data_IF_262883788990
#
_entry.id   IF_262883788990
#
_cell.length_a   1.000
_cell.length_b   1.000
_cell.length_c   1.000
_cell.angle_alpha   90.00
_cell.angle_beta   90.00
_cell.angle_gamma   90.00
#
_symmetry.space_group_name_H-M   'P 1'
#
loop_
_entity.id
_entity.type
_entity.pdbx_description
1 polymer ?
#
# COMPACT_ATOMS: atom_id res chain seq x y z
N UNK A 1 50.01 -48.01 -11.68
CA UNK A 1 49.37 -47.27 -13.20
C UNK A 1 47.72 -46.87 -12.71
N UNK A 2 47.52 -46.00 -12.71
CA UNK A 2 46.58 -44.83 -12.65
C UNK A 2 45.25 -45.43 -14.17
N UNK A 3 43.44 -45.59 -13.63
CA UNK A 3 42.89 -44.24 -13.50
C UNK A 3 41.54 -44.75 -13.22
N UNK A 4 40.97 -44.07 -12.37
CA UNK A 4 39.34 -43.72 -12.59
C UNK A 4 38.05 -44.59 -12.70
N UNK A 5 37.16 -44.58 -12.15
CA UNK A 5 35.61 -43.91 -12.58
C UNK A 5 34.82 -44.75 -11.40
N UNK A 6 33.77 -43.46 -11.21
CA UNK A 6 32.44 -42.99 -10.84
C UNK A 6 31.60 -43.49 -9.71
N UNK A 7 31.35 -43.09 -8.55
CA UNK A 7 29.97 -42.21 -8.45
C UNK A 7 29.67 -41.45 -7.76
N UNK A 8 29.60 -40.01 -7.97
CA UNK A 8 28.95 -38.85 -7.44
C UNK A 8 27.65 -39.09 -7.47
N UNK A 9 26.80 -39.12 -6.18
CA UNK A 9 24.99 -39.09 -6.33
C UNK A 9 25.00 -37.69 -5.21
N UNK A 10 24.83 -36.88 -5.70
CA UNK A 10 24.08 -35.67 -5.89
C UNK A 10 22.31 -35.95 -5.23
N UNK A 11 22.67 -35.81 -4.07
CA UNK A 11 21.05 -36.14 -3.44
C UNK A 11 20.32 -34.52 -3.40
N UNK A 12 20.06 -33.90 -4.65
CA UNK A 12 19.33 -32.60 -4.16
C UNK A 12 17.60 -33.04 -3.94
N UNK A 13 17.39 -32.65 -2.82
CA UNK A 13 15.73 -32.81 -2.55
C UNK A 13 15.51 -31.33 -3.20
N UNK A 14 14.21 -31.06 -4.25
CA UNK A 14 14.06 -29.91 -4.74
C UNK A 14 12.43 -29.67 -3.54
N UNK A 15 12.82 -29.04 -2.92
CA UNK A 15 11.68 -28.46 -1.87
C UNK A 15 10.57 -27.99 -2.81
N UNK A 16 9.57 -28.92 -2.87
CA UNK A 16 8.18 -27.68 -3.47
C UNK A 16 7.79 -26.69 -2.29
N UNK A 17 8.24 -25.31 -2.92
CA UNK A 17 7.62 -24.44 -2.63
C UNK A 17 6.26 -23.98 -2.55
N UNK A 18 5.58 -24.23 -1.62
CA UNK A 18 4.40 -24.22 -1.84
C UNK A 18 4.06 -22.33 -2.06
N UNK A 19 3.68 -21.45 -2.97
CA UNK A 19 3.02 -20.66 -2.81
C UNK A 19 2.13 -20.22 -2.47
N UNK A 20 1.95 -19.90 -1.49
CA UNK A 20 0.52 -19.38 -0.30
C UNK A 20 0.34 -18.14 -1.24
N UNK A 21 -1.02 -18.47 -1.99
CA UNK A 21 -1.30 -17.26 -2.46
C UNK A 21 -1.63 -16.12 -1.49
N UNK A 22 -0.75 -14.59 -1.43
CA UNK A 22 -1.26 -14.12 -0.21
C UNK A 22 -2.31 -13.37 -0.48
N UNK A 23 -3.90 -14.07 0.15
CA UNK A 23 -4.87 -13.17 -0.05
C UNK A 23 -4.75 -11.23 0.95
N UNK A 24 -4.49 -10.43 -0.43
CA UNK A 24 -3.90 -9.01 0.06
C UNK A 24 -4.96 -8.49 1.33
N UNK A 25 -4.43 -8.69 2.28
CA UNK A 25 -5.28 -7.90 3.84
C UNK A 25 -5.53 -6.50 3.44
N UNK A 26 -6.69 -5.92 3.39
CA UNK A 26 -6.84 -4.29 2.91
C UNK A 26 -6.24 -4.04 4.00
N UNK A 27 -5.66 -2.61 3.39
CA UNK A 27 -4.33 -1.77 4.40
C UNK A 27 -5.31 -1.29 5.47
N UNK A 28 -5.05 -0.93 6.55
CA UNK A 28 -5.50 -0.55 8.08
C UNK A 28 -4.65 0.42 7.91
N UNK A 29 -5.36 1.90 8.21
CA UNK A 29 -4.64 2.91 8.74
C UNK A 29 -4.09 2.92 10.17
N UNK A 30 -2.95 2.93 10.29
CA UNK A 30 -2.52 3.45 11.65
C UNK A 30 -1.68 4.53 12.32
N UNK A 31 -1.12 5.17 13.13
CA UNK A 31 -0.85 6.23 13.61
C UNK A 31 0.18 6.39 14.57
N UNK A 32 1.16 7.12 15.00
CA UNK A 32 1.37 7.19 16.30
C UNK A 32 0.90 9.08 16.46
N UNK A 33 1.67 10.15 17.22
CA UNK A 33 1.66 11.40 17.58
C UNK A 33 2.06 12.43 16.36
N UNK A 34 2.37 11.59 15.30
CA UNK A 34 3.11 12.62 14.57
C UNK A 34 3.38 11.93 13.14
N UNK A 35 2.78 10.97 12.52
CA UNK A 35 2.72 10.03 11.63
C UNK A 35 1.58 9.07 11.19
N UNK A 36 0.92 9.09 9.67
CA UNK A 36 -0.04 7.80 9.38
C UNK A 36 0.71 7.03 8.46
N UNK A 37 0.45 5.87 9.03
CA UNK A 37 0.62 5.36 7.85
C UNK A 37 -0.15 3.47 7.74
N UNK A 38 0.08 2.65 6.70
CA UNK A 38 -1.04 1.71 6.40
C UNK A 38 -0.18 0.36 6.73
N UNK A 39 -0.76 -0.28 7.67
CA UNK A 39 -0.16 -1.83 8.22
C UNK A 39 -1.07 -2.85 6.74
N UNK A 40 -1.07 -4.06 6.92
CA UNK A 40 -1.24 -4.96 6.06
C UNK A 40 -0.85 -4.66 4.69
N UNK A 41 0.09 -4.12 4.38
CA UNK A 41 0.45 -3.75 3.01
C UNK A 41 1.31 -4.53 2.02
N UNK A 42 0.56 -5.68 1.93
CA UNK A 42 0.69 -7.22 0.61
C UNK A 42 0.18 -6.73 -0.52
N UNK A 43 1.46 -6.90 -1.45
CA UNK A 43 0.44 -7.45 -2.66
C UNK A 43 0.53 -5.83 -3.49
N UNK A 44 0.92 -4.81 -2.66
CA UNK A 44 0.51 -3.05 -3.29
C UNK A 44 1.51 -2.89 -3.99
N UNK A 45 1.47 -1.90 -4.48
CA UNK A 45 3.00 -1.34 -5.23
C UNK A 45 2.63 0.36 -6.14
N UNK A 46 3.24 0.63 -6.46
CA UNK A 46 3.20 2.13 -6.51
C UNK A 46 1.71 2.70 -5.94
N UNK A 47 1.77 3.20 -4.61
CA UNK A 47 0.76 4.00 -3.68
C UNK A 47 1.11 5.48 -4.13
N UNK A 48 0.11 5.96 -4.38
CA UNK A 48 0.31 7.41 -3.95
C UNK A 48 -1.10 7.74 -2.72
N UNK A 49 -0.92 8.54 -1.42
CA UNK A 49 -1.16 8.85 -0.52
C UNK A 49 -1.57 10.75 -0.54
N UNK A 50 -2.96 10.85 -1.06
CA UNK A 50 -2.82 12.82 -0.80
C UNK A 50 -3.69 12.99 0.32
N UNK A 51 -2.83 14.06 1.45
CA UNK A 51 -3.98 14.13 2.36
C UNK A 51 -4.14 15.88 2.16
N UNK A 52 -5.37 16.07 2.60
CA UNK A 52 -5.63 17.68 2.99
C UNK A 52 -5.90 18.00 4.22
N UNK A 53 -5.03 19.46 4.43
CA UNK A 53 -4.91 20.01 5.48
C UNK A 53 -6.79 20.73 6.09
N UNK A 54 -6.67 20.89 7.15
CA UNK A 54 -8.09 21.88 7.34
C UNK A 54 -8.27 23.35 6.64
N UNK A 55 -6.64 23.59 6.26
CA UNK A 55 -7.18 25.36 5.51
C UNK A 55 -7.38 24.86 4.02
N UNK A 56 -6.83 23.49 3.52
CA UNK A 56 -7.12 23.09 1.89
C UNK A 56 -5.64 22.69 1.51
N UNK A 57 -4.51 22.74 2.91
CA UNK A 57 -3.04 22.50 1.78
C UNK A 57 -3.15 21.48 1.78
N UNK A 58 -2.76 20.76 0.23
CA UNK A 58 -2.26 19.22 0.18
C UNK A 58 -1.10 18.83 -0.10
N UNK A 59 -1.27 17.89 0.27
CA UNK A 59 0.40 16.82 0.23
C UNK A 59 0.44 15.55 -0.55
N UNK A 60 0.93 15.04 -1.14
CA UNK A 60 1.24 14.03 -2.38
C UNK A 60 2.23 13.48 -1.90
N UNK A 61 2.21 12.33 -1.15
CA UNK A 61 3.68 11.01 -1.29
C UNK A 61 3.15 10.03 -2.38
N UNK A 62 4.08 9.85 -2.92
CA UNK A 62 4.58 8.46 -3.56
C UNK A 62 5.46 7.76 -3.29
N UNK A 63 4.98 6.39 -3.46
CA UNK A 63 5.97 5.11 -2.77
C UNK A 63 5.49 4.44 -3.97
N UNK A 64 7.17 3.83 -4.40
CA UNK A 64 7.21 2.47 -5.89
C UNK A 64 6.73 1.50 -4.96
N UNK A 65 7.14 1.23 -4.15
CA UNK A 65 7.16 -0.10 -3.06
C UNK A 65 6.90 0.75 -1.66
N UNK A 66 6.52 -0.39 -1.17
CA UNK A 66 6.46 -0.08 0.46
C UNK A 66 5.12 0.58 1.29
N UNK A 67 4.68 0.71 2.17
CA UNK A 67 4.16 1.57 2.62
C UNK A 67 4.25 3.57 2.36
N UNK A 68 3.25 4.11 1.65
CA UNK A 68 3.51 5.26 2.08
C UNK A 68 3.21 6.27 3.46
N UNK A 69 4.04 6.94 3.55
CA UNK A 69 4.00 7.68 5.19
C UNK A 69 3.82 9.05 5.17
N UNK A 70 2.70 9.41 5.79
CA UNK A 70 2.54 11.12 5.98
C UNK A 70 2.81 11.37 7.66
N UNK A 71 3.76 12.60 7.69
CA UNK A 71 4.31 13.07 8.51
C UNK A 71 3.96 14.20 9.07
N UNK A 72 3.44 14.69 10.01
CA UNK A 72 3.20 16.44 10.82
C UNK A 72 4.24 17.35 10.23
N UNK A 73 4.39 18.03 9.68
CA UNK A 73 5.33 19.13 9.47
C UNK A 73 5.59 20.39 11.05
N UNK A 74 5.97 20.22 11.54
CA UNK A 74 5.94 20.33 13.14
C UNK A 74 6.03 22.34 12.93
N UNK A 75 6.42 22.63 11.92
CA UNK A 75 6.24 24.79 11.47
C UNK A 75 4.71 24.90 10.78
N UNK A 76 3.95 23.70 10.35
CA UNK A 76 3.20 24.21 9.48
C UNK A 76 1.88 23.40 10.20
N UNK A 77 1.58 22.54 11.07
CA UNK A 77 0.54 21.56 11.64
C UNK A 77 -0.34 22.66 11.86
N UNK A 78 -1.54 22.47 11.64
CA UNK A 78 -2.90 22.97 11.76
C UNK A 78 -3.85 21.86 12.48
N UNK A 79 -4.38 22.27 14.06
CA UNK A 79 -5.17 21.43 14.19
C UNK A 79 -6.39 21.74 13.52
N UNK A 80 -7.21 20.54 13.56
CA UNK A 80 -8.42 19.74 12.85
C UNK A 80 -8.33 18.69 12.45
N UNK A 81 -9.48 18.56 11.42
CA UNK A 81 -9.44 17.37 10.36
C UNK A 81 -8.78 17.13 9.21
N UNK A 82 -7.73 16.11 9.37
CA UNK A 82 -7.19 15.96 7.96
C UNK A 82 -7.66 14.75 7.05
N UNK A 83 -8.22 15.03 6.00
CA UNK A 83 -8.81 13.97 4.76
C UNK A 83 -7.36 13.39 3.90
N UNK A 84 -7.26 11.93 4.14
CA UNK A 84 -6.92 11.78 2.54
C UNK A 84 -7.43 10.80 2.09
N UNK A 85 -6.67 10.64 0.86
CA UNK A 85 -6.79 9.16 -0.01
C UNK A 85 -6.00 8.28 -0.65
N UNK A 86 -5.80 7.02 -0.38
CA UNK A 86 -4.86 6.55 -0.92
C UNK A 86 -5.57 5.42 -1.91
N UNK A 87 -4.51 5.25 -3.37
CA UNK A 87 -4.11 4.90 -4.40
C UNK A 87 -3.26 3.70 -4.34
N UNK A 88 -3.35 2.09 -4.82
CA UNK A 88 -2.15 1.74 -5.25
C UNK A 88 -2.50 0.73 -6.21
N UNK A 89 -1.77 -0.37 -7.06
CA UNK A 89 -1.43 -1.47 -8.01
C UNK A 89 -1.81 -2.65 -7.10
N UNK A 90 -2.61 -3.42 -7.26
CA UNK A 90 -2.51 -4.90 -6.60
C UNK A 90 -1.86 -5.71 -7.70
N UNK A 91 -1.76 -7.02 -7.18
CA UNK A 91 -0.79 -7.86 -7.91
C UNK A 91 -1.78 -8.87 -8.57
N UNK A 92 -3.15 -8.14 -8.64
CA UNK A 92 -4.80 -8.98 -9.47
C UNK A 92 -4.25 -8.16 -10.50
N UNK A 93 -4.16 -9.13 -12.02
CA UNK A 93 -4.57 -8.81 -13.19
C UNK A 93 -5.61 -8.70 -13.76
N UNK A 94 -6.71 -7.57 -14.33
CA UNK A 94 -7.77 -7.56 -15.01
C UNK A 94 -7.79 -7.52 -16.68
N UNK A 95 -8.53 -8.31 -17.33
CA UNK A 95 -9.05 -7.87 -18.56
C UNK A 95 -8.73 -6.38 -19.20
N UNK A 96 -7.88 -5.86 -19.60
CA UNK A 96 -8.10 -4.32 -20.66
C UNK A 96 -9.34 -4.22 -21.24
N UNK A 97 -10.58 -4.45 -20.84
CA UNK A 97 -12.06 -4.01 -21.69
C UNK A 97 -11.82 -3.19 -23.10
N UNK A 98 -11.41 -1.79 -22.47
CA UNK A 98 -11.02 -0.68 -22.99
C UNK A 98 -9.37 -0.62 -23.90
N UNK A 99 -9.43 -1.64 -24.43
CA UNK A 99 -7.81 -1.34 -25.57
C UNK A 99 -7.55 -0.01 -25.61
N UNK A 100 -6.77 1.26 -25.63
CA UNK A 100 -5.88 2.00 -25.60
C UNK A 100 -5.33 1.85 -26.89
N UNK A 101 -5.75 1.90 -27.78
CA UNK A 101 -5.01 2.43 -29.06
C UNK A 101 -3.98 3.13 -29.21
N UNK A 102 -3.11 3.52 -28.16
CA UNK A 102 -1.61 4.02 -28.19
C UNK A 102 -0.86 3.79 -29.58
N UNK A 103 -0.95 3.03 -30.66
CA UNK A 103 -0.26 3.10 -31.68
C UNK A 103 0.84 2.01 -31.48
N UNK A 104 0.60 0.88 -30.29
CA UNK A 104 1.60 -0.15 -30.18
C UNK A 104 1.13 -1.49 -30.61
N UNK A 105 0.32 -1.35 -31.25
CA UNK A 105 -0.34 -2.94 -32.23
C UNK A 105 -0.29 -3.85 -31.22
N UNK A 106 0.39 -4.91 -31.45
CA UNK A 106 -0.16 -6.39 -31.39
C UNK A 106 0.98 -6.38 -29.79
N UNK A 107 1.18 -5.48 -29.33
CA UNK A 107 2.36 -5.43 -28.30
C UNK A 107 1.64 -4.65 -26.98
N UNK A 108 0.58 -4.03 -27.18
CA UNK A 108 -0.05 -3.99 -26.03
C UNK A 108 -0.74 -5.08 -25.39
N UNK A 109 -0.52 -5.05 -23.99
CA UNK A 109 -0.74 -5.76 -23.07
C UNK A 109 -2.29 -5.66 -23.03
N UNK A 110 -2.81 -7.06 -23.18
CA UNK A 110 -4.11 -6.96 -22.60
C UNK A 110 -5.20 -6.96 -20.92
N UNK A 111 -4.18 -6.76 -20.50
CA UNK A 111 -4.26 -6.92 -18.80
C UNK A 111 -3.73 -5.46 -18.09
N UNK A 112 -4.54 -4.99 -17.08
CA UNK A 112 -4.05 -4.08 -16.41
C UNK A 112 -4.02 -4.73 -14.90
N UNK A 113 -3.19 -4.40 -14.17
CA UNK A 113 -3.62 -4.50 -12.54
C UNK A 113 -4.98 -3.65 -12.20
N UNK A 114 -5.25 -4.60 -11.58
CA UNK A 114 -6.51 -3.42 -10.46
C UNK A 114 -5.77 -2.82 -9.46
N UNK A 115 -6.70 -1.65 -9.33
CA UNK A 115 -6.59 -0.60 -8.94
C UNK A 115 -7.45 -0.89 -7.35
N UNK A 116 -6.23 -0.45 -6.31
CA UNK A 116 -6.62 -0.46 -5.03
C UNK A 116 -6.85 0.81 -4.55
N UNK A 117 -8.15 1.28 -4.14
CA UNK A 117 -8.82 2.69 -3.60
C UNK A 117 -9.37 2.63 -2.09
N UNK A 118 -8.95 3.55 -1.49
CA UNK A 118 -9.63 3.62 0.11
C UNK A 118 -9.36 5.54 0.73
N UNK A 119 -10.51 5.84 0.97
CA UNK A 119 -10.29 7.43 1.77
C UNK A 119 -10.49 7.25 2.99
N UNK A 120 -10.19 8.12 4.11
CA UNK A 120 -10.41 7.95 5.29
C UNK A 120 -10.00 9.81 5.74
N UNK A 121 -10.09 9.77 6.92
CA UNK A 121 -9.46 11.16 7.96
C UNK A 121 -9.10 10.61 9.05
N UNK A 122 -8.23 11.58 9.43
CA UNK A 122 -7.84 11.77 11.08
C UNK A 122 -7.40 12.99 11.81
N UNK A 123 -7.65 13.13 13.07
CA UNK A 123 -7.96 14.30 13.98
C UNK A 123 -6.41 14.62 14.61
N UNK A 124 -6.02 15.96 14.18
CA UNK A 124 -4.94 16.41 15.40
C UNK A 124 -5.66 17.59 16.31
N UNK A 125 -4.45 17.62 17.15
CA UNK A 125 -5.15 18.77 18.30
C UNK A 125 -4.09 19.24 19.22
N UNK A 126 -3.51 19.90 19.31
CA UNK A 126 -2.48 20.60 19.89
C UNK A 126 -1.31 19.91 19.44
N UNK A 127 -1.55 20.18 17.74
CA UNK A 127 -0.04 19.96 17.22
C UNK A 127 0.58 18.19 17.15
N UNK A 128 -0.71 16.95 17.62
CA UNK A 128 -0.69 16.12 17.55
C UNK A 128 -1.79 14.84 16.80
N UNK A 129 -1.73 13.90 16.61
CA UNK A 129 -2.61 13.41 16.43
C UNK A 129 -3.31 12.13 16.86
N UNK A 130 -4.24 12.99 17.53
CA UNK A 130 -5.38 11.98 18.12
C UNK A 130 -6.84 10.68 17.64
N UNK A 131 -6.36 10.01 18.79
CA UNK A 131 -8.01 8.73 18.85
C UNK A 131 -8.99 9.64 19.35
N UNK A 132 -10.49 10.30 19.05
CA UNK A 132 -11.20 11.08 19.67
C UNK A 132 -11.60 9.49 20.81
N UNK A 133 -12.13 9.70 21.94
CA UNK A 133 -12.87 9.16 22.45
C UNK A 133 -14.32 8.59 22.44
N UNK A 134 -14.54 7.64 21.89
CA UNK A 134 -16.21 7.44 21.95
C UNK A 134 -17.08 7.73 23.15
N UNK A 135 -18.12 8.96 23.05
CA UNK A 135 -18.80 9.41 23.79
C UNK A 135 -19.81 8.56 23.73
N UNK A 136 -20.25 7.55 24.30
CA UNK A 136 -21.24 6.58 24.77
C UNK A 136 -22.40 7.70 25.15
N UNK A 137 -23.52 8.14 24.75
CA UNK A 137 -25.10 9.15 25.09
C UNK A 137 -25.26 8.00 26.29
N UNK A 138 -25.26 8.07 27.80
CA UNK A 138 -25.76 7.18 29.02
C UNK A 138 -27.12 7.75 28.72
N UNK A 139 -27.87 6.82 28.17
CA UNK A 139 -29.10 7.06 28.21
C UNK A 139 -30.15 7.62 29.70
N UNK A 140 -30.45 8.81 30.37
CA UNK A 140 -30.78 9.19 31.24
C UNK A 140 -32.22 8.61 32.04
#
# INVERSE_FOLDING_TARGET
MTTYLQNFILGAVLSLGTTVAAWAAEPVQQHNSNAVWFENWTGLSNASLTVVAPNGKITKIFAESGTPVFQLQSDEVQDGVYRYELSAATEEEVESVNKVDNGRGDKASGTTRKPFYTTGRFIVSRGVIITPEEIKEEDG
#
